data_IF_862435824736
#
_entry.id   IF_862435824736
#
_cell.length_a   1.000
_cell.length_b   1.000
_cell.length_c   1.000
_cell.angle_alpha   90.00
_cell.angle_beta   90.00
_cell.angle_gamma   90.00
#
_symmetry.space_group_name_H-M   'P 1'
#
loop_
_entity.id
_entity.type
_entity.pdbx_description
1 polymer ?
#
# COMPACT_ATOMS: atom_id res chain seq x y z
N UNK A 1 -35.49 -8.39 45.44
CA UNK A 1 -34.14 -8.92 44.90
C UNK A 1 -32.74 -8.48 44.99
N UNK A 2 -32.04 -9.37 45.90
CA UNK A 2 -30.58 -9.21 46.04
C UNK A 2 -29.76 -8.76 44.91
N UNK A 3 -28.37 -7.82 44.76
CA UNK A 3 -28.15 -7.66 43.68
C UNK A 3 -26.57 -8.96 43.39
N UNK A 4 -26.72 -9.38 42.39
CA UNK A 4 -26.16 -10.50 41.87
C UNK A 4 -24.63 -10.60 42.53
N UNK A 5 -23.85 -10.90 43.23
CA UNK A 5 -22.46 -11.18 43.44
C UNK A 5 -21.66 -10.67 42.03
N UNK A 6 -21.82 -10.85 41.09
CA UNK A 6 -21.03 -11.12 40.14
C UNK A 6 -20.44 -9.10 39.75
N UNK A 7 -21.37 -7.72 40.32
CA UNK A 7 -21.30 -6.96 40.43
C UNK A 7 -19.83 -6.37 41.34
N UNK A 8 -19.64 -6.92 42.17
CA UNK A 8 -18.87 -6.75 43.53
C UNK A 8 -17.28 -7.10 43.23
N UNK A 9 -16.70 -8.14 42.02
CA UNK A 9 -15.46 -8.27 41.85
C UNK A 9 -14.69 -7.34 40.35
N UNK A 10 -15.70 -6.82 39.70
CA UNK A 10 -14.68 -5.43 38.94
C UNK A 10 -15.32 -4.50 39.29
N UNK A 11 -14.23 -3.33 40.07
CA UNK A 11 -14.59 -2.03 40.33
C UNK A 11 -15.45 -1.45 39.24
N UNK A 12 -15.94 -0.29 39.14
CA UNK A 12 -16.45 -0.08 38.24
C UNK A 12 -15.29 1.50 37.75
N UNK A 13 -14.45 0.81 37.12
CA UNK A 13 -13.38 1.91 35.99
C UNK A 13 -14.05 2.55 35.99
N UNK A 14 -13.46 4.18 36.17
CA UNK A 14 -13.96 5.85 36.08
C UNK A 14 -14.18 5.59 34.60
N UNK A 15 -14.96 6.17 34.07
CA UNK A 15 -16.15 5.91 32.78
C UNK A 15 -14.84 7.51 32.14
N UNK A 16 -14.40 6.80 30.93
CA UNK A 16 -13.49 7.96 30.18
C UNK A 16 -14.63 8.18 28.77
N UNK A 17 -14.18 9.69 28.51
CA UNK A 17 -14.96 9.81 27.51
C UNK A 17 -14.65 9.38 25.88
N UNK A 18 -15.09 9.63 24.99
CA UNK A 18 -14.73 8.88 24.02
C UNK A 18 -13.65 9.67 23.28
N UNK A 19 -13.65 11.29 23.27
CA UNK A 19 -12.46 11.70 22.99
C UNK A 19 -11.18 11.47 23.46
N UNK A 20 -11.04 11.52 25.00
CA UNK A 20 -9.68 10.59 25.88
C UNK A 20 -9.73 9.15 24.72
N UNK A 21 -10.60 8.13 24.77
CA UNK A 21 -10.41 6.67 23.86
C UNK A 21 -9.58 7.15 22.63
N UNK A 22 -10.12 8.44 21.76
CA UNK A 22 -9.34 8.47 20.45
C UNK A 22 -8.27 9.03 20.70
N UNK A 23 -7.75 9.74 21.70
CA UNK A 23 -6.38 10.73 22.26
C UNK A 23 -5.41 9.53 22.46
N UNK A 24 -6.41 8.55 22.77
CA UNK A 24 -5.00 7.45 23.91
C UNK A 24 -4.89 6.62 22.46
N UNK A 25 -5.87 6.56 21.70
CA UNK A 25 -5.17 5.21 20.20
C UNK A 25 -4.59 6.27 19.46
N UNK A 26 -4.54 7.40 19.28
CA UNK A 26 -3.85 8.35 18.06
C UNK A 26 -2.11 8.42 18.71
N UNK A 27 -2.39 8.05 20.04
CA UNK A 27 -0.75 8.31 20.67
C UNK A 27 -0.36 6.82 20.67
N UNK A 28 -1.28 5.89 20.55
CA UNK A 28 -0.65 4.42 20.64
C UNK A 28 0.10 4.30 18.91
N UNK A 29 -1.17 4.70 18.49
CA UNK A 29 -0.73 4.78 16.70
C UNK A 29 0.83 5.44 16.33
N UNK A 30 1.20 6.87 16.66
CA UNK A 30 2.30 7.29 16.47
C UNK A 30 3.65 6.76 17.57
N UNK A 31 2.83 6.35 18.34
CA UNK A 31 4.10 5.45 19.50
C UNK A 31 4.75 4.14 18.86
N UNK A 32 3.90 3.36 18.30
CA UNK A 32 4.26 2.13 17.99
C UNK A 32 3.88 2.14 16.49
N UNK A 33 2.91 2.00 15.69
CA UNK A 33 2.47 1.85 14.46
C UNK A 33 3.39 2.34 13.52
N UNK A 34 4.17 3.68 13.89
CA UNK A 34 4.60 4.68 13.16
C UNK A 34 6.20 4.34 13.15
N UNK A 35 6.51 3.34 13.91
CA UNK A 35 8.23 3.49 14.13
C UNK A 35 9.04 3.61 12.70
N UNK A 36 8.59 3.02 11.53
CA UNK A 36 9.06 3.08 10.31
C UNK A 36 9.34 4.66 9.34
N UNK A 37 8.09 5.27 9.60
CA UNK A 37 8.00 6.52 9.53
C UNK A 37 8.86 7.75 10.38
N UNK A 38 8.89 7.56 11.56
CA UNK A 38 10.02 8.30 12.43
C UNK A 38 11.40 8.00 12.05
N UNK A 39 12.10 6.86 12.25
CA UNK A 39 13.03 6.14 11.03
C UNK A 39 13.48 6.84 9.98
N UNK A 40 12.73 6.63 8.66
CA UNK A 40 13.11 7.47 7.76
C UNK A 40 12.94 8.94 8.09
N UNK A 41 12.40 9.88 8.87
CA UNK A 41 12.44 10.66 9.52
C UNK A 41 13.49 11.54 9.67
N UNK A 42 14.04 9.89 10.56
CA UNK A 42 15.38 10.54 11.39
C UNK A 42 16.76 10.47 10.50
N UNK A 43 16.96 9.94 9.74
CA UNK A 43 17.60 9.71 8.76
C UNK A 43 18.03 11.20 7.64
N UNK A 44 16.61 11.67 7.59
CA UNK A 44 16.08 13.10 7.18
C UNK A 44 16.63 14.15 8.17
N UNK A 45 15.96 13.99 9.01
CA UNK A 45 16.32 15.49 10.27
C UNK A 45 16.83 14.68 11.47
N UNK A 46 18.11 14.12 11.69
CA UNK A 46 18.66 14.04 12.68
C UNK A 46 18.75 14.17 13.95
N UNK A 47 18.49 13.60 14.80
CA UNK A 47 18.27 14.17 16.62
C UNK A 47 19.18 14.33 16.84
N UNK A 48 19.04 15.85 17.09
CA UNK A 48 19.53 17.08 17.57
C UNK A 48 19.15 18.37 18.01
N UNK A 49 19.54 19.17 18.49
CA UNK A 49 19.29 20.37 19.47
C UNK A 49 18.35 21.44 18.72
N UNK A 50 18.73 21.34 17.33
CA UNK A 50 18.03 22.00 16.31
C UNK A 50 16.73 21.72 16.13
N UNK A 51 16.97 20.49 15.53
CA UNK A 51 15.55 19.42 15.24
C UNK A 51 14.78 18.91 16.34
N UNK A 52 15.12 18.82 17.61
CA UNK A 52 14.16 18.55 18.72
C UNK A 52 12.73 18.79 18.50
N UNK A 53 12.80 20.28 18.72
CA UNK A 53 11.20 21.17 18.72
C UNK A 53 10.56 20.59 17.05
N UNK A 54 11.44 20.38 16.30
CA UNK A 54 10.55 20.14 15.05
C UNK A 54 10.43 18.83 15.01
N UNK A 55 11.02 17.74 15.17
CA UNK A 55 10.59 16.31 15.74
C UNK A 55 9.47 16.47 17.06
N UNK A 56 9.32 17.10 17.45
CA UNK A 56 8.40 16.85 18.70
C UNK A 56 7.18 17.48 18.19
N UNK A 57 7.09 18.57 17.30
CA UNK A 57 6.17 19.40 16.41
C UNK A 57 5.20 18.29 15.28
N UNK A 58 6.33 17.53 14.64
CA UNK A 58 5.77 16.13 13.57
C UNK A 58 5.24 15.18 14.37
N UNK A 59 5.17 14.59 15.80
CA UNK A 59 4.96 13.51 16.53
C UNK A 59 3.88 14.56 17.01
N UNK A 60 3.27 15.35 17.78
CA UNK A 60 2.32 16.43 17.90
C UNK A 60 1.29 16.20 17.23
N UNK A 61 1.59 17.10 15.93
CA UNK A 61 0.88 16.90 15.13
C UNK A 61 0.30 15.70 14.05
N UNK A 62 1.46 14.83 14.48
CA UNK A 62 0.75 13.49 14.22
C UNK A 62 -0.29 12.74 14.67
N UNK A 63 -0.06 13.14 16.08
CA UNK A 63 -1.73 12.93 17.18
C UNK A 63 -2.85 13.52 17.12
N UNK A 64 -2.20 14.81 16.54
CA UNK A 64 -3.84 15.21 15.99
C UNK A 64 -4.19 15.04 14.50
N UNK A 65 -3.49 15.05 13.98
CA UNK A 65 -4.11 14.49 12.70
C UNK A 65 -4.57 12.74 12.56
N UNK A 66 -4.02 11.73 13.94
CA UNK A 66 -4.44 10.52 13.71
C UNK A 66 -5.51 10.75 14.69
N UNK A 67 -5.81 11.79 15.06
CA UNK A 67 -7.39 12.05 16.23
C UNK A 67 -8.08 12.48 15.80
N UNK A 68 -8.00 13.41 14.69
CA UNK A 68 -8.78 14.00 13.95
C UNK A 68 -9.72 13.32 12.65
N UNK A 69 -8.52 12.33 12.25
CA UNK A 69 -8.78 10.98 11.90
C UNK A 69 -9.76 9.89 12.23
N UNK A 70 -9.41 9.52 13.18
CA UNK A 70 -10.29 8.83 13.93
C UNK A 70 -12.07 9.25 14.78
N UNK A 71 -11.71 10.34 14.87
CA UNK A 71 -12.96 11.34 14.86
C UNK A 71 -13.76 12.05 14.12
N UNK A 72 -13.72 12.04 12.77
CA UNK A 72 -14.11 11.59 11.81
C UNK A 72 -14.55 10.48 11.39
N UNK A 73 -14.20 9.41 11.73
CA UNK A 73 -14.49 7.67 11.22
C UNK A 73 -15.60 7.68 12.16
N UNK A 74 -15.24 8.09 13.27
CA UNK A 74 -16.31 7.21 14.40
C UNK A 74 -17.57 8.18 14.35
N UNK A 75 -17.42 9.19 13.24
CA UNK A 75 -19.06 10.27 12.99
C UNK A 75 -19.76 9.18 11.95
N UNK A 76 -19.15 8.26 11.74
CA UNK A 76 -20.03 7.20 10.88
C UNK A 76 -20.59 6.30 11.18
N UNK A 77 -19.57 5.40 12.10
CA UNK A 77 -19.44 4.19 13.00
C UNK A 77 -19.30 4.48 14.25
N UNK A 78 -19.59 3.50 15.22
CA UNK A 78 -19.56 4.14 16.83
C UNK A 78 -17.96 3.79 16.72
N UNK A 79 -17.76 4.56 17.94
CA UNK A 79 -16.39 4.76 18.22
C UNK A 79 -15.36 3.34 18.31
N UNK A 80 -15.86 2.67 19.29
CA UNK A 80 -15.34 1.45 19.32
C UNK A 80 -14.55 0.48 18.52
N UNK A 81 -15.77 -0.18 17.60
CA UNK A 81 -15.66 -0.93 16.48
C UNK A 81 -14.38 -0.18 15.53
N UNK A 82 -14.85 1.27 15.34
CA UNK A 82 -13.70 1.96 14.61
C UNK A 82 -12.32 1.95 15.51
N UNK A 83 -11.88 1.87 16.45
CA UNK A 83 -10.62 2.05 16.88
C UNK A 83 -10.19 0.61 16.83
N UNK A 84 -11.08 -0.56 17.24
CA UNK A 84 -10.45 -1.97 17.19
C UNK A 84 -10.04 -2.29 15.56
N UNK A 85 -11.38 -2.14 14.52
CA UNK A 85 -10.86 -2.14 13.39
C UNK A 85 -9.16 -1.88 13.00
N UNK A 86 -9.11 0.21 13.23
CA UNK A 86 -7.89 0.61 13.05
C UNK A 86 -7.05 -0.02 13.51
N UNK A 87 -6.76 -0.29 15.01
CA UNK A 87 -5.38 -1.04 15.77
C UNK A 87 -5.27 -2.38 15.05
N UNK A 88 -6.27 -3.25 14.69
CA UNK A 88 -6.04 -4.73 14.04
C UNK A 88 -4.73 -4.51 12.90
N UNK A 89 -5.78 -3.15 11.32
CA UNK A 89 -5.34 -3.13 9.82
C UNK A 89 -3.44 -2.73 10.55
N UNK A 90 -4.03 -1.51 11.18
CA UNK A 90 -2.95 -0.99 11.46
C UNK A 90 -1.73 -1.70 12.24
N UNK A 91 -1.67 -3.02 12.93
CA UNK A 91 -0.65 -3.74 13.41
C UNK A 91 0.04 -4.56 12.21
N UNK A 92 -0.83 -5.17 11.14
CA UNK A 92 -0.48 -5.55 10.37
C UNK A 92 0.18 -4.89 9.23
N UNK A 93 -0.40 -3.60 8.87
CA UNK A 93 0.45 -2.71 8.35
C UNK A 93 1.50 -2.19 9.11
N UNK A 94 1.66 -1.88 9.78
CA UNK A 94 3.17 -1.50 10.84
C UNK A 94 4.16 -2.98 10.37
N UNK A 95 3.61 -4.01 10.74
CA UNK A 95 4.55 -5.11 10.17
C UNK A 95 5.01 -4.89 9.08
N UNK A 96 4.61 -5.13 7.87
CA UNK A 96 4.99 -4.88 6.69
C UNK A 96 5.99 -3.63 6.10
N UNK A 97 5.69 -2.22 7.18
CA UNK A 97 6.49 -1.39 6.93
C UNK A 97 7.60 -1.45 7.51
N UNK A 98 7.41 -2.35 8.98
CA UNK A 98 8.78 -2.34 9.62
C UNK A 98 9.66 -3.32 9.20
N UNK A 99 9.22 -4.48 8.70
CA UNK A 99 10.04 -5.75 8.17
C UNK A 99 10.52 -5.39 6.72
N UNK A 100 9.40 -4.93 5.90
CA UNK A 100 9.73 -5.01 4.79
C UNK A 100 10.41 -3.61 3.92
N UNK A 101 9.94 -2.37 4.99
CA UNK A 101 10.24 -1.16 3.93
C UNK A 101 9.04 -0.70 3.30
N UNK A 102 7.99 -1.70 2.97
CA UNK A 102 7.14 -1.72 2.55
C UNK A 102 5.89 0.02 1.99
N UNK A 103 5.09 0.63 1.31
CA UNK A 103 5.07 1.17 1.27
C UNK A 103 3.45 0.66 0.94
N UNK A 104 2.46 1.10 1.35
CA UNK A 104 1.24 0.82 1.39
C UNK A 104 0.28 1.90 0.40
N UNK A 105 0.93 2.15 -0.84
CA UNK A 105 0.10 2.38 -1.81
C UNK A 105 -1.10 2.05 -2.60
N UNK A 106 -0.97 2.83 -3.46
CA UNK A 106 -2.67 2.22 -4.28
C UNK A 106 -2.10 1.02 -4.89
N UNK A 107 -1.05 0.94 -5.52
CA UNK A 107 -0.65 -0.33 -6.33
C UNK A 107 -0.63 -1.64 -5.46
N UNK A 108 0.12 -1.43 -4.12
CA UNK A 108 0.15 -2.41 -2.98
C UNK A 108 -1.29 -2.67 -2.67
N UNK A 109 -2.25 -2.22 -2.47
CA UNK A 109 -3.48 -2.13 -2.34
C UNK A 109 -4.12 -2.87 -3.37
N UNK A 110 -3.70 -2.80 -4.70
CA UNK A 110 -4.21 -3.67 -6.14
C UNK A 110 -3.50 -5.01 -6.01
N UNK A 111 -1.83 -4.93 -5.57
CA UNK A 111 -1.46 -6.73 -5.12
C UNK A 111 -2.51 -7.25 -4.08
N UNK A 112 -2.53 -6.86 -3.55
CA UNK A 112 -3.28 -6.97 -2.07
C UNK A 112 -5.00 -8.18 -2.62
N UNK A 113 -5.03 -7.13 -3.04
CA UNK A 113 -6.78 -7.74 -3.60
C UNK A 113 -6.41 -8.50 -4.96
N UNK A 114 -5.33 -8.70 -5.73
CA UNK A 114 -5.28 -9.40 -7.03
C UNK A 114 -4.88 -11.04 -6.56
N UNK A 115 -3.63 -10.98 -5.70
CA UNK A 115 -2.84 -11.77 -5.15
C UNK A 115 -3.41 -13.31 -4.26
N UNK A 116 -2.93 -14.29 -4.87
CA UNK A 116 -3.69 -15.84 -4.61
C UNK A 116 -2.93 -16.29 -2.75
N UNK A 117 -4.41 -16.98 -2.11
CA UNK A 117 -4.00 -17.55 -0.61
C UNK A 117 -2.31 -18.12 -1.06
N UNK A 118 -1.73 -18.78 -2.17
CA UNK A 118 -0.51 -19.31 -1.95
C UNK A 118 0.40 -18.43 -1.92
N UNK A 119 0.83 -17.11 -2.58
CA UNK A 119 1.82 -16.45 -2.84
C UNK A 119 1.48 -15.66 -1.18
N UNK A 120 0.40 -15.51 -0.76
CA UNK A 120 0.49 -14.93 0.31
C UNK A 120 0.78 -15.95 1.70
N UNK A 121 0.57 -17.04 1.73
CA UNK A 121 0.96 -17.74 2.84
C UNK A 121 2.29 -18.00 3.30
N UNK A 122 2.97 -17.47 2.56
CA UNK A 122 5.05 -17.30 2.95
C UNK A 122 5.00 -16.31 3.39
N UNK A 123 4.41 -15.45 3.38
CA UNK A 123 4.35 -13.99 4.13
C UNK A 123 4.24 -14.41 5.45
N UNK A 124 2.76 -15.39 6.00
CA UNK A 124 2.81 -15.43 7.55
C UNK A 124 4.23 -16.20 8.31
N UNK A 125 4.76 -15.41 9.06
CA UNK A 125 5.69 -15.69 10.26
C UNK A 125 5.16 -15.55 11.44
N UNK A 126 6.09 -15.99 12.49
CA UNK A 126 6.03 -15.90 13.78
C UNK A 126 6.01 -14.35 14.31
N UNK A 127 6.74 -13.39 13.86
CA UNK A 127 7.32 -12.33 13.96
C UNK A 127 5.68 -11.90 13.31
N UNK A 128 5.27 -11.66 12.58
CA UNK A 128 3.66 -10.95 11.92
C UNK A 128 2.89 -11.42 13.03
N UNK A 129 2.26 -12.20 13.32
CA UNK A 129 1.47 -12.83 14.33
C UNK A 129 1.84 -12.04 15.59
N UNK A 130 3.47 -11.69 16.43
CA UNK A 130 3.84 -11.21 17.30
C UNK A 130 3.32 -9.72 17.11
N UNK A 131 3.19 -8.79 16.11
CA UNK A 131 3.19 -7.44 15.69
C UNK A 131 0.90 -7.58 16.13
N UNK A 132 0.51 -8.32 15.25
CA UNK A 132 -1.45 -8.67 15.03
C UNK A 132 -1.73 -8.74 16.57
N UNK A 133 -0.43 -9.73 17.50
CA UNK A 133 -1.53 -9.85 18.99
C UNK A 133 -1.13 -8.95 19.72
N UNK A 134 0.29 -8.35 19.70
CA UNK A 134 1.15 -7.24 20.73
C UNK A 134 0.44 -5.64 20.43
N UNK A 135 0.73 -5.47 18.99
CA UNK A 135 -0.20 -4.01 19.04
C UNK A 135 -1.86 -4.16 18.44
N UNK A 136 -2.21 -5.17 18.18
CA UNK A 136 -3.61 -5.19 17.53
C UNK A 136 -4.67 -5.82 18.33
N UNK A 137 -4.21 -7.04 18.40
CA UNK A 137 -5.54 -7.87 19.70
C UNK A 137 -5.56 -7.12 21.08
N UNK A 138 -4.45 -6.79 21.65
CA UNK A 138 -4.08 -6.60 23.36
C UNK A 138 -5.00 -5.34 23.41
N UNK A 139 -4.30 -4.04 22.95
CA UNK A 139 -4.87 -3.10 22.61
C UNK A 139 -6.49 -2.91 22.57
N UNK A 140 -6.87 -3.49 21.24
CA UNK A 140 -8.21 -3.67 20.82
C UNK A 140 -9.07 -4.22 22.05
N UNK A 141 -8.66 -5.24 22.83
CA UNK A 141 -9.37 -6.07 23.62
C UNK A 141 -9.34 -4.84 25.11
N UNK A 142 -8.29 -3.89 25.40
CA UNK A 142 -8.45 -3.11 26.33
C UNK A 142 -9.62 -2.10 25.76
N UNK A 143 -9.23 -1.61 24.31
CA UNK A 143 -10.74 -0.61 24.06
C UNK A 143 -11.83 -1.08 24.03
N UNK A 144 -12.52 -2.44 23.84
CA UNK A 144 -13.60 -3.15 23.98
C UNK A 144 -14.02 -3.16 25.74
N UNK A 145 -13.30 -3.53 26.30
CA UNK A 145 -13.39 -3.66 27.89
C UNK A 145 -14.03 -2.16 28.59
N UNK A 146 -12.90 -0.98 28.17
CA UNK A 146 -13.16 0.20 28.23
C UNK A 146 -14.77 0.98 28.67
N UNK A 147 -15.12 1.34 29.67
CA UNK A 147 -16.23 1.91 30.29
C UNK A 147 -16.40 3.22 29.27
N UNK A 148 -17.28 3.51 28.06
CA UNK A 148 -17.11 4.31 27.76
C UNK A 148 -18.57 5.37 27.78
N UNK A 149 -18.32 6.88 28.55
CA UNK A 149 -19.78 7.57 29.09
C UNK A 149 -20.60 7.83 27.61
N UNK A 150 -21.54 7.27 28.21
CA UNK A 150 -23.20 7.52 27.36
C UNK A 150 -23.59 8.76 27.38
N UNK A 151 -23.52 9.28 25.99
CA UNK A 151 -24.14 10.34 26.00
C UNK A 151 -25.73 10.95 24.44
N UNK A 152 -25.90 11.72 24.64
CA UNK A 152 -27.54 11.98 23.68
C UNK A 152 -26.77 12.41 22.80
N UNK A 153 -27.55 12.02 21.20
CA UNK A 153 -26.71 11.94 19.89
C UNK A 153 -26.05 13.47 19.80
N UNK A 154 -26.84 14.41 20.31
CA UNK A 154 -27.25 15.90 19.81
C UNK A 154 -25.77 16.13 20.32
N UNK A 155 -25.39 15.82 22.07
CA UNK A 155 -24.36 16.20 22.65
C UNK A 155 -22.89 15.52 21.98
N UNK A 156 -23.11 14.14 21.64
CA UNK A 156 -22.14 13.42 20.53
C UNK A 156 -21.51 14.04 19.74
N UNK A 157 -22.48 14.71 18.55
CA UNK A 157 -22.35 15.35 17.69
C UNK A 157 -21.57 16.47 17.72
N UNK A 158 -22.00 17.17 19.29
CA UNK A 158 -21.71 18.83 19.04
C UNK A 158 -20.23 18.59 19.65
N UNK A 159 -19.77 17.61 20.14
CA UNK A 159 -18.69 17.14 21.13
C UNK A 159 -17.75 17.04 19.66
N UNK A 160 -17.83 16.07 18.91
CA UNK A 160 -17.45 15.55 17.62
C UNK A 160 -16.67 16.88 16.80
N UNK A 161 -18.03 17.98 16.42
CA UNK A 161 -17.73 19.35 15.69
C UNK A 161 -16.54 19.69 16.72
N UNK A 162 -16.53 19.80 17.52
CA UNK A 162 -15.91 20.66 18.90
C UNK A 162 -14.47 20.29 18.69
N UNK A 163 -14.29 19.19 18.83
CA UNK A 163 -12.99 18.18 18.97
C UNK A 163 -12.24 18.21 17.57
N UNK A 164 -13.09 18.54 16.69
CA UNK A 164 -12.49 18.50 15.44
C UNK A 164 -12.17 19.86 14.86
N UNK A 165 -13.14 20.95 15.19
CA UNK A 165 -12.79 22.06 14.94
C UNK A 165 -11.32 22.31 16.14
N UNK A 166 -11.28 22.04 17.10
CA UNK A 166 -9.92 22.46 18.14
C UNK A 166 -8.36 21.38 17.35
N UNK A 167 -8.69 20.17 16.90
CA UNK A 167 -7.49 19.66 16.62
C UNK A 167 -7.13 20.28 15.24
N UNK A 168 -8.17 20.47 13.85
CA UNK A 168 -7.74 21.55 13.04
C UNK A 168 -7.61 22.89 13.23
N UNK A 169 -7.74 23.52 14.50
CA UNK A 169 -7.17 24.79 14.85
C UNK A 169 -5.54 24.08 15.31
N UNK A 170 -5.02 23.62 16.16
CA UNK A 170 -4.16 22.89 16.59
C UNK A 170 -2.80 22.38 15.77
N UNK A 171 -3.65 21.55 14.59
CA UNK A 171 -3.02 21.49 13.36
C UNK A 171 -2.23 22.84 12.90
N UNK A 172 -2.88 23.35 12.47
CA UNK A 172 -2.89 24.79 11.78
C UNK A 172 -1.73 25.68 12.32
N UNK A 173 -1.98 25.47 13.67
CA UNK A 173 -0.69 26.67 14.54
C UNK A 173 0.18 25.87 14.74
N UNK A 174 0.40 24.58 15.08
CA UNK A 174 1.92 23.74 14.73
C UNK A 174 2.51 23.84 13.02
N UNK A 175 1.67 23.98 12.45
CA UNK A 175 2.23 23.72 11.03
C UNK A 175 2.54 25.40 11.01
N UNK A 176 1.88 26.23 10.64
CA UNK A 176 2.32 27.79 10.97
C UNK A 176 3.47 28.08 11.78
N UNK A 177 3.39 27.84 13.18
CA UNK A 177 4.83 27.93 14.04
C UNK A 177 5.94 27.23 13.21
N UNK A 178 6.11 26.03 12.81
CA UNK A 178 7.14 25.49 12.15
C UNK A 178 7.23 25.22 10.35
N UNK A 179 7.01 26.32 10.17
CA UNK A 179 6.21 26.48 8.43
C UNK A 179 7.07 26.11 8.00
N UNK A 180 8.75 26.53 7.81
CA UNK A 180 9.98 26.28 7.19
C UNK A 180 10.49 24.96 7.42
N UNK A 181 9.81 23.93 8.49
CA UNK A 181 9.99 22.59 8.41
C UNK A 181 8.76 22.03 7.72
N UNK A 182 7.62 22.25 7.45
CA UNK A 182 6.50 21.60 7.37
C UNK A 182 6.68 21.62 5.80
N UNK A 183 7.14 23.07 5.37
CA UNK A 183 7.35 23.34 4.01
C UNK A 183 8.51 22.17 3.15
N UNK A 184 9.39 22.07 3.58
CA UNK A 184 10.53 21.18 3.49
C UNK A 184 10.03 19.46 3.68
N UNK A 185 9.44 19.62 4.76
CA UNK A 185 8.79 18.17 5.24
C UNK A 185 7.84 17.58 3.36
N UNK A 186 6.73 18.33 3.25
CA UNK A 186 5.76 18.30 2.25
C UNK A 186 6.08 18.59 1.02
N UNK A 187 7.51 19.11 0.42
CA UNK A 187 7.87 19.41 -0.61
C UNK A 187 8.98 18.33 -1.22
N UNK A 188 9.80 18.42 -0.78
CA UNK A 188 11.16 17.77 -0.59
C UNK A 188 11.38 16.15 -0.36
N UNK A 189 10.48 16.21 0.63
CA UNK A 189 10.11 14.77 1.66
C UNK A 189 9.34 14.22 1.47
N UNK A 190 8.43 14.36 0.20
CA UNK A 190 6.83 13.90 -0.20
C UNK A 190 6.83 12.45 0.23
N UNK A 191 7.80 11.41 -0.17
CA UNK A 191 7.46 9.74 0.05
C UNK A 191 7.63 9.60 1.84
N UNK A 192 7.90 10.66 2.34
CA UNK A 192 8.18 10.17 4.04
C UNK A 192 6.53 10.16 4.42
N UNK A 193 5.78 10.95 3.91
CA UNK A 193 4.31 10.52 4.48
C UNK A 193 3.62 9.27 3.78
N UNK A 194 4.19 8.63 3.11
CA UNK A 194 3.41 7.26 3.09
C UNK A 194 3.60 5.98 3.53
N UNK A 195 4.58 6.32 4.63
CA UNK A 195 4.82 5.53 5.72
C UNK A 195 4.05 5.85 6.76
N UNK A 196 3.05 6.69 6.73
CA UNK A 196 1.85 7.14 8.12
C UNK A 196 0.63 6.29 7.89
N UNK A 197 0.92 5.58 9.56
CA UNK A 197 -0.48 5.23 9.63
C UNK A 197 -1.23 5.35 10.65
N UNK A 198 -2.81 4.96 10.37
CA UNK A 198 -3.28 4.37 9.36
C UNK A 198 -3.39 4.98 8.47
N UNK A 199 -3.48 6.52 8.18
CA UNK A 199 -3.74 7.34 7.25
C UNK A 199 -3.74 7.33 6.01
N UNK A 200 -2.29 6.79 5.55
CA UNK A 200 -1.80 6.63 4.12
C UNK A 200 -2.68 5.58 3.76
N UNK A 201 -2.91 4.51 4.37
CA UNK A 201 -2.86 3.30 3.96
C UNK A 201 -4.78 3.83 3.33
N UNK A 202 -5.41 4.44 4.45
CA UNK A 202 -6.96 4.61 4.30
C UNK A 202 -7.29 5.58 2.81
N UNK A 203 -6.19 6.38 2.68
CA UNK A 203 -6.37 7.16 1.48
C UNK A 203 -5.50 6.24 0.21
N UNK A 204 -5.19 5.73 0.02
CA UNK A 204 -4.65 4.62 -0.59
C UNK A 204 -5.97 3.63 -1.17
N UNK A 205 -6.31 3.19 -0.27
CA UNK A 205 -7.70 2.56 -0.36
C UNK A 205 -8.99 3.02 -0.97
N UNK A 206 -8.82 4.73 -0.70
CA UNK A 206 -10.45 5.17 -1.02
C UNK A 206 -9.96 5.95 -2.07
N UNK A 207 -8.48 5.47 -2.65
CA UNK A 207 -8.20 6.09 -4.01
C UNK A 207 -8.46 4.68 -5.10
N UNK A 208 -7.70 3.59 -4.22
CA UNK A 208 -8.81 2.19 -5.20
C UNK A 208 -9.87 1.92 -5.36
N UNK A 209 -10.80 2.28 -4.58
CA UNK A 209 -12.19 2.17 -4.64
C UNK A 209 -12.63 3.17 -5.43
N UNK A 210 -12.24 4.39 -5.43
CA UNK A 210 -13.00 5.39 -6.57
C UNK A 210 -12.51 5.03 -7.86
N UNK A 211 -11.31 4.83 -8.22
CA UNK A 211 -10.96 4.13 -9.30
C UNK A 211 -11.42 3.29 -10.08
N UNK A 212 -11.99 2.17 -9.27
CA UNK A 212 -12.33 0.85 -10.08
C UNK A 212 -13.69 1.27 -10.02
N UNK A 213 -14.65 2.35 -9.25
CA UNK A 213 -16.16 2.34 -9.28
C UNK A 213 -16.09 2.91 -10.40
N UNK A 214 -14.87 3.85 -11.03
CA UNK A 214 -15.18 5.09 -12.28
C UNK A 214 -15.01 3.70 -14.01
N UNK A 215 -14.58 2.83 -13.43
CA UNK A 215 -14.07 1.73 -14.27
C UNK A 215 -15.65 0.64 -15.07
N UNK A 216 -16.43 1.11 -14.35
CA UNK A 216 -17.33 0.04 -14.81
C UNK A 216 -17.93 0.09 -16.45
N UNK A 217 -18.03 1.17 -16.77
CA UNK A 217 -18.65 0.99 -17.96
C UNK A 217 -17.52 1.09 -19.47
N UNK A 218 -16.01 1.30 -19.32
CA UNK A 218 -15.13 1.27 -20.14
C UNK A 218 -15.04 0.24 -21.55
N UNK A 219 -15.31 0.82 -22.48
CA UNK A 219 -14.86 0.69 -23.68
C UNK A 219 -13.54 0.55 -24.36
N UNK A 220 -12.82 -1.02 -24.13
CA UNK A 220 -11.62 -0.80 -24.55
C UNK A 220 -11.49 -0.01 -25.95
N UNK A 221 -10.49 0.37 -26.23
CA UNK A 221 -10.14 1.10 -27.18
C UNK A 221 -9.26 -0.03 -27.96
N UNK A 222 -9.60 0.03 -29.62
CA UNK A 222 -9.20 -1.27 -30.29
C UNK A 222 -7.80 -0.47 -30.82
N UNK A 223 -6.92 -1.54 -30.86
CA UNK A 223 -5.18 -1.25 -31.76
C UNK A 223 -4.98 -1.89 -32.46
N UNK A 224 -4.35 -1.54 -33.47
CA UNK A 224 -3.66 -2.61 -34.63
C UNK A 224 -5.04 -3.54 -35.42
N UNK A 225 -5.68 -3.24 -35.66
CA UNK A 225 -6.90 -3.54 -36.83
C UNK A 225 -6.68 -3.40 -38.39
N UNK A 226 -5.39 -2.85 -38.56
CA UNK A 226 -4.49 -2.60 -39.99
C UNK A 226 -3.44 -3.55 -39.87
N UNK A 227 -2.95 -4.39 -38.40
CA UNK A 227 -1.91 -5.45 -38.38
C UNK A 227 -1.99 -6.46 -39.84
N UNK A 228 -0.65 -6.70 -40.01
CA UNK A 228 -0.68 -7.49 -41.32
C UNK A 228 0.62 -7.97 -41.07
N UNK A 229 0.57 -9.49 -41.23
CA UNK A 229 1.71 -10.43 -41.27
C UNK A 229 2.65 -9.87 -42.75
N UNK A 230 4.10 -9.51 -42.93
CA UNK A 230 4.86 -9.71 -43.93
C UNK A 230 4.84 -11.33 -44.23
N UNK A 231 4.36 -12.18 -45.34
CA UNK A 231 4.98 -13.51 -45.59
C UNK A 231 6.09 -13.32 -46.29
N UNK A 232 7.31 -13.19 -45.50
CA UNK A 232 8.92 -13.46 -45.80
C UNK A 232 9.04 -14.31 -45.48
N UNK A 233 7.93 -15.51 -46.53
CA UNK A 233 8.38 -17.00 -46.95
C UNK A 233 9.67 -17.16 -48.14
N UNK A 234 10.72 -17.31 -47.62
CA UNK A 234 11.81 -18.00 -48.41
C UNK A 234 11.26 -19.05 -48.18
N UNK A 235 10.84 -19.60 -49.59
CA UNK A 235 11.03 -21.09 -49.68
C UNK A 235 11.89 -22.13 -50.19
N UNK A 236 12.34 -21.92 -48.81
CA UNK A 236 13.27 -23.48 -48.87
C UNK A 236 12.74 -24.32 -48.86
N UNK A 237 12.70 -25.14 -50.02
CA UNK A 237 12.67 -26.01 -50.49
C UNK A 237 11.79 -27.83 -49.91
N UNK A 238 10.50 -26.79 -50.48
CA UNK A 238 8.92 -27.38 -50.01
C UNK A 238 8.17 -27.07 -49.48
N UNK A 239 9.14 -26.41 -48.06
CA UNK A 239 8.15 -26.31 -46.49
C UNK A 239 7.50 -25.52 -46.30
N UNK A 240 6.72 -24.83 -45.96
CA UNK A 240 6.64 -23.34 -45.19
C UNK A 240 7.18 -23.43 -43.91
N UNK A 241 8.46 -22.63 -44.15
CA UNK A 241 9.06 -22.87 -42.51
C UNK A 241 8.17 -21.42 -41.56
N UNK A 242 7.33 -22.39 -40.67
CA UNK A 242 6.40 -21.84 -39.42
C UNK A 242 7.65 -21.18 -38.24
N UNK A 243 7.26 -19.33 -38.37
CA UNK A 243 7.86 -19.36 -36.94
C UNK A 243 7.13 -19.26 -35.95
N UNK A 244 8.04 -19.79 -35.09
CA UNK A 244 8.10 -19.98 -33.57
C UNK A 244 8.50 -19.00 -32.52
N UNK A 245 7.68 -18.36 -32.00
CA UNK A 245 8.25 -17.42 -30.88
C UNK A 245 7.77 -17.91 -29.19
N UNK A 246 9.13 -17.79 -28.54
CA UNK A 246 8.42 -18.34 -27.08
C UNK A 246 8.91 -17.04 -26.19
N UNK A 247 8.10 -16.28 -25.72
CA UNK A 247 8.26 -15.23 -25.06
C UNK A 247 8.40 -16.03 -23.04
N UNK A 248 9.63 -15.80 -22.50
CA UNK A 248 9.47 -16.38 -21.25
C UNK A 248 8.78 -14.84 -19.90
N UNK A 249 8.40 -14.73 -19.75
CA UNK A 249 7.89 -13.41 -18.37
C UNK A 249 8.34 -13.92 -17.26
N UNK A 250 9.22 -13.57 -17.00
CA UNK A 250 9.86 -13.89 -15.38
C UNK A 250 9.29 -13.01 -14.48
N UNK A 251 9.78 -13.43 -12.93
CA UNK A 251 8.87 -12.77 -12.30
C UNK A 251 10.28 -12.93 -10.66
N UNK A 252 10.44 -12.02 -10.44
CA UNK A 252 11.71 -11.47 -9.45
C UNK A 252 12.76 -11.52 -9.10
N UNK A 253 13.43 -11.83 -10.15
CA UNK A 253 14.79 -11.75 -11.07
C UNK A 253 15.53 -10.42 -11.23
N UNK A 254 16.62 -10.66 -10.78
CA UNK A 254 17.44 -9.31 -10.96
C UNK A 254 18.64 -9.32 -11.56
N UNK A 255 19.08 -8.23 -12.36
CA UNK A 255 20.36 -8.27 -13.07
C UNK A 255 21.61 -8.62 -12.56
N UNK A 256 21.73 -7.42 -11.20
CA UNK A 256 23.07 -8.03 -10.36
C UNK A 256 23.54 -9.27 -9.56
N UNK A 257 22.19 -10.24 -9.55
CA UNK A 257 22.45 -11.98 -9.34
C UNK A 257 22.54 -12.76 -10.59
N UNK A 258 22.87 -11.98 -11.95
CA UNK A 258 22.75 -13.09 -12.28
C UNK A 258 24.35 -13.03 -12.75
N UNK A 259 25.06 -14.69 -13.11
CA UNK A 259 26.67 -14.68 -13.55
C UNK A 259 27.00 -13.95 -15.12
N UNK A 260 25.98 -14.30 -16.08
CA UNK A 260 25.76 -13.42 -16.56
C UNK A 260 26.26 -11.68 -17.01
N UNK A 261 25.65 -11.41 -16.03
CA UNK A 261 26.19 -9.75 -16.24
C UNK A 261 27.43 -9.59 -15.02
N UNK A 262 27.92 -10.73 -14.68
CA UNK A 262 29.36 -10.39 -13.53
C UNK A 262 28.95 -11.13 -12.27
N UNK A 263 28.04 -11.45 -11.83
CA UNK A 263 27.94 -12.10 -9.94
C UNK A 263 28.53 -13.07 -10.21
N UNK A 264 29.20 -12.90 -8.75
CA UNK A 264 30.40 -13.99 -8.32
C UNK A 264 29.71 -15.20 -8.12
N UNK A 265 28.99 -15.33 -8.24
CA UNK A 265 27.97 -16.89 -8.33
C UNK A 265 27.57 -17.13 -9.14
N UNK A 266 28.09 -18.45 -9.89
CA UNK A 266 27.70 -19.18 -11.07
C UNK A 266 26.02 -19.39 -11.15
N UNK A 267 24.90 -18.33 -11.78
CA UNK A 267 23.48 -18.26 -11.51
C UNK A 267 22.80 -19.24 -12.60
N UNK A 268 23.59 -18.57 -13.72
CA UNK A 268 23.12 -19.09 -15.16
C UNK A 268 24.03 -20.56 -15.94
N UNK A 269 24.28 -21.39 -15.42
CA UNK A 269 25.26 -22.33 -15.58
C UNK A 269 24.97 -22.58 -16.79
N UNK A 270 23.48 -23.28 -17.56
CA UNK A 270 23.19 -23.56 -18.38
C UNK A 270 23.52 -22.62 -19.71
N UNK A 271 22.87 -21.44 -19.77
CA UNK A 271 22.86 -20.59 -20.88
C UNK A 271 24.04 -19.78 -21.02
N UNK A 272 24.76 -20.17 -20.53
CA UNK A 272 26.15 -19.42 -20.47
C UNK A 272 26.97 -20.32 -21.47
N UNK A 273 26.69 -21.80 -21.91
CA UNK A 273 27.05 -22.87 -23.12
C UNK A 273 26.13 -22.55 -24.10
N UNK A 274 25.06 -21.71 -24.32
CA UNK A 274 24.47 -21.75 -25.17
C UNK A 274 24.96 -19.84 -26.00
N UNK A 275 24.53 -20.13 -27.71
CA UNK A 275 25.01 -18.50 -28.14
C UNK A 275 23.55 -17.33 -28.02
N UNK A 276 23.76 -16.97 -27.03
CA UNK A 276 22.87 -15.68 -26.50
C UNK A 276 23.18 -14.30 -26.82
N UNK A 277 22.25 -13.28 -26.82
CA UNK A 277 22.06 -12.32 -26.40
C UNK A 277 21.81 -12.10 -25.63
N UNK A 278 22.94 -11.15 -24.12
CA UNK A 278 22.70 -10.79 -22.93
C UNK A 278 22.22 -9.37 -23.18
N UNK A 279 21.78 -8.76 -22.30
CA UNK A 279 21.02 -7.39 -22.30
C UNK A 279 21.45 -6.84 -21.63
N UNK A 280 22.51 -6.30 -20.35
CA UNK A 280 23.04 -5.96 -18.98
C UNK A 280 22.37 -4.79 -18.98
N UNK A 281 21.36 -4.20 -19.60
CA UNK A 281 21.15 -2.96 -19.24
C UNK A 281 19.89 -2.58 -19.28
N UNK A 282 18.81 -3.66 -19.10
CA UNK A 282 17.32 -3.47 -18.60
C UNK A 282 16.64 -3.03 -17.73
N UNK A 283 15.84 -2.34 -17.93
CA UNK A 283 15.14 -1.17 -16.50
C UNK A 283 13.15 -2.49 -16.40
N UNK A 284 12.74 -2.71 -15.85
CA UNK A 284 11.46 -2.59 -16.17
C UNK A 284 10.50 -1.44 -15.67
N UNK A 285 8.91 -1.90 -16.24
CA UNK A 285 8.29 -0.69 -15.82
C UNK A 285 7.63 -0.20 -14.63
N UNK A 286 7.42 -1.18 -14.11
CA UNK A 286 7.54 -0.71 -12.58
C UNK A 286 8.17 -2.00 -11.28
N UNK A 287 7.32 -2.19 -10.47
CA UNK A 287 8.22 -3.30 -9.18
C UNK A 287 7.52 -3.87 -8.92
N UNK A 288 6.50 -4.35 -9.06
CA UNK A 288 5.39 -4.83 -9.18
C UNK A 288 4.92 -6.19 -10.35
N UNK A 289 4.49 -7.28 -10.43
CA UNK A 289 3.53 -8.20 -11.63
C UNK A 289 2.57 -7.22 -12.24
N UNK A 290 1.47 -6.80 -11.07
CA UNK A 290 0.32 -6.23 -11.13
C UNK A 290 0.71 -4.49 -12.19
N UNK A 291 1.82 -4.23 -11.89
CA UNK A 291 2.05 -3.31 -13.09
C UNK A 291 3.11 -3.54 -14.29
N UNK A 292 3.82 -4.50 -14.22
CA UNK A 292 4.56 -4.38 -15.26
C UNK A 292 4.37 -5.28 -16.41
N UNK A 293 3.70 -6.31 -15.71
CA UNK A 293 2.90 -7.27 -17.09
C UNK A 293 2.27 -6.33 -17.93
N UNK A 294 0.77 -5.87 -17.58
CA UNK A 294 -0.01 -4.80 -18.19
C UNK A 294 1.10 -3.72 -19.30
N UNK A 295 1.75 -2.96 -18.53
CA UNK A 295 2.63 -2.39 -18.77
C UNK A 295 3.33 -2.92 -20.20
N UNK A 296 4.35 -4.09 -19.96
CA UNK A 296 5.38 -4.38 -21.08
C UNK A 296 4.63 -4.81 -22.45
N UNK A 297 2.70 -5.16 -22.02
CA UNK A 297 2.09 -5.70 -23.28
C UNK A 297 1.77 -4.34 -23.98
N UNK A 298 1.77 -3.74 -23.17
CA UNK A 298 0.25 -2.05 -24.41
C UNK A 298 1.59 -1.25 -24.70
N UNK A 299 1.20 -0.64 -25.41
CA UNK A 299 1.77 0.57 -26.25
C UNK A 299 2.30 1.46 -25.62
N UNK A 300 2.03 1.92 -24.32
CA UNK A 300 2.39 3.37 -23.86
C UNK A 300 3.73 2.33 -23.56
N UNK A 301 4.59 4.14 -23.31
CA UNK A 301 5.59 3.85 -22.75
C UNK A 301 5.72 4.00 -20.99
N UNK A 302 7.04 3.72 -20.10
CA UNK A 302 6.75 3.56 -19.22
C UNK A 302 6.35 4.98 -18.32
N UNK A 303 6.91 5.93 -19.01
CA UNK A 303 6.24 7.17 -18.19
C UNK A 303 4.76 7.62 -18.52
N UNK A 304 4.27 7.18 -19.44
CA UNK A 304 2.60 7.27 -19.70
C UNK A 304 1.92 6.44 -19.72
N UNK A 305 2.37 5.41 -18.80
CA UNK A 305 1.20 4.40 -18.74
C UNK A 305 1.25 4.39 -17.06
N UNK A 306 -0.58 3.81 -17.25
CA UNK A 306 -1.14 3.73 -15.62
C UNK A 306 -1.96 2.54 -15.91
N UNK A 307 -2.40 1.59 -14.89
CA UNK A 307 -3.45 0.61 -14.54
C UNK A 307 -4.46 0.67 -15.42
N UNK A 308 -4.83 2.16 -15.50
CA UNK A 308 -6.12 2.38 -15.96
C UNK A 308 -6.04 2.41 -17.79
N UNK A 309 -5.38 3.02 -18.03
CA UNK A 309 -4.70 2.63 -19.85
C UNK A 309 -4.69 1.40 -19.84
N UNK A 310 -3.94 0.61 -19.20
CA UNK A 310 -3.50 -0.85 -19.67
C UNK A 310 -4.69 -1.41 -19.76
N UNK A 311 -5.96 -1.02 -18.95
CA UNK A 311 -6.99 -2.12 -18.72
C UNK A 311 -8.11 -1.47 -19.95
N UNK A 312 -8.27 -0.97 -20.90
CA UNK A 312 -8.67 0.17 -21.49
C UNK A 312 -8.38 0.52 -22.99
N UNK A 313 -7.18 -0.56 -22.80
CA UNK A 313 -7.00 0.17 -24.40
C UNK A 313 -6.21 -1.37 -25.01
N UNK A 314 -6.38 -2.30 -26.06
CA UNK A 314 -5.90 -3.54 -26.87
C UNK A 314 -4.45 -3.18 -26.68
N UNK A 315 -3.84 -4.41 -26.36
CA UNK A 315 -2.03 -4.84 -26.27
C UNK A 315 -1.82 -5.45 -27.44
N UNK A 316 -0.86 -5.68 -27.21
CA UNK A 316 0.43 -6.34 -28.13
C UNK A 316 -0.22 -7.73 -29.02
N UNK A 317 -0.91 -8.26 -27.83
CA UNK A 317 -1.41 -9.52 -28.36
C UNK A 317 -2.65 -9.77 -28.98
N UNK A 318 -3.50 -8.73 -28.74
CA UNK A 318 -4.63 -8.58 -29.44
C UNK A 318 -4.57 -7.66 -30.66
N UNK A 319 -3.49 -7.08 -30.61
CA UNK A 319 -2.97 -6.91 -32.14
C UNK A 319 -2.44 -8.48 -33.18
N UNK A 320 -1.65 -8.70 -32.58
CA UNK A 320 -1.12 -10.11 -33.10
C UNK A 320 -2.00 -11.20 -33.62
N UNK A 321 -3.36 -11.18 -32.29
CA UNK A 321 -4.67 -11.71 -32.82
C UNK A 321 -5.29 -11.31 -34.03
N UNK A 322 -5.35 -9.91 -34.11
CA UNK A 322 -6.18 -9.57 -35.49
C UNK A 322 -5.75 -9.84 -36.36
N UNK A 323 -4.22 -10.28 -36.83
CA UNK A 323 -4.05 -10.93 -38.06
C UNK A 323 -4.58 -12.11 -38.50
N UNK A 324 -5.16 -12.71 -37.65
CA UNK A 324 -5.94 -14.08 -37.88
C UNK A 324 -4.82 -15.04 -38.37
N UNK A 325 -3.87 -14.68 -38.71
CA UNK A 325 -3.01 -15.76 -38.81
C UNK A 325 -1.80 -16.30 -37.84
N UNK A 326 -1.49 -15.41 -36.59
CA UNK A 326 -0.61 -16.10 -35.19
C UNK A 326 -1.42 -16.58 -34.28
N UNK A 327 -1.17 -17.91 -34.35
CA UNK A 327 -1.40 -18.95 -32.69
C UNK A 327 -1.12 -18.37 -31.70
N UNK A 328 -1.45 -17.39 -30.85
CA UNK A 328 -0.95 -17.21 -29.18
C UNK A 328 -1.60 -18.09 -28.25
N UNK A 329 -0.53 -18.92 -27.73
CA UNK A 329 -0.88 -19.69 -26.50
C UNK A 329 -0.36 -18.89 -24.90
N UNK A 330 -0.93 -18.21 -23.92
CA UNK A 330 -0.22 -17.88 -22.93
C UNK A 330 -0.70 -19.28 -21.71
N UNK A 331 0.45 -20.08 -21.14
CA UNK A 331 0.72 -20.47 -19.88
C UNK A 331 1.14 -19.80 -18.89
N UNK A 332 0.39 -19.95 -17.69
CA UNK A 332 0.69 -19.74 -16.69
C UNK A 332 0.92 -20.13 -15.41
N UNK A 333 1.60 -19.62 -14.71
CA UNK A 333 2.13 -20.53 -13.59
C UNK A 333 3.02 -19.21 -12.35
N UNK A 334 2.35 -18.25 -12.31
CA UNK A 334 2.55 -17.58 -11.27
C UNK A 334 1.74 -17.14 -9.99
#
# INVERSE_FOLDING_TARGET
MKPSYLSSVFPEGKEITATQLVVFSALFFIIFDNSTFFHHILEVYPFSFKNFLFLASLAAGGVLAIGLFLTLASSVCPTKPVLILFLLVSSVAAYVMDTYDIVIDYIMIQNIVETNWNETSDLLNLRMAGYFLILGLLPSYAVFRVSVQKESFRRAVLRKIRDSLIALIAIFAVVLTFSKFYTSFFREHEPLRWYSNPIYYVYSLSKYIGKNFTLHDVKVEPLGLDATVEEDIKEDKGHTAKKLVILVVGEAARADHFSLDGYSRETNPQLKKEDIVNFSKVFSCGTSTSYSVPCMFSVFPRSEFNSDKGKTTENVLDVLHHTGLIDILWRDNN
#
